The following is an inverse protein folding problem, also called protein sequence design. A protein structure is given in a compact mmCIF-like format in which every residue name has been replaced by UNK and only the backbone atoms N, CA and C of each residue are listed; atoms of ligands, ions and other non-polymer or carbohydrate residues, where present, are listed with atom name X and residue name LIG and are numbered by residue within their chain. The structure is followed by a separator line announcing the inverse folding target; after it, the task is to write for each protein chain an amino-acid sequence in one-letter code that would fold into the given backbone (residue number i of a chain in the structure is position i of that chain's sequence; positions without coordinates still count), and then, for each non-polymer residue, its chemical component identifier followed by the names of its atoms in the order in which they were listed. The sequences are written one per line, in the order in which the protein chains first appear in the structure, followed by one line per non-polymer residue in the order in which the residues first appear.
data_IF_131995011761
#
_entry.id   IF_131995011761
#
_cell.length_a   1.000
_cell.length_b   1.000
_cell.length_c   1.000
_cell.angle_alpha   90.00
_cell.angle_beta   90.00
_cell.angle_gamma   90.00
#
_symmetry.space_group_name_H-M   'P 1'
#
loop_
_entity.id
_entity.type
_entity.pdbx_description
1 polymer ?
#
# COMPACT_ATOMS: atom_id res chain seq x y z
N UNK A 1 -13.33 -11.95 -5.09
CA UNK A 1 -13.42 -11.23 -3.64
C UNK A 1 -12.42 -10.97 -2.82
N UNK A 2 -11.63 -12.02 -2.49
CA UNK A 2 -10.51 -11.43 -1.56
C UNK A 2 -9.53 -10.58 -1.97
N UNK A 3 -9.29 -10.53 -3.33
CA UNK A 3 -8.07 -10.24 -3.76
C UNK A 3 -8.42 -7.99 -4.31
N UNK A 4 -9.55 -7.96 -3.94
CA UNK A 4 -10.03 -6.58 -4.48
C UNK A 4 -10.15 -6.08 -2.93
N UNK A 5 -10.54 -6.82 -2.08
CA UNK A 5 -10.92 -6.37 -1.06
C UNK A 5 -9.26 -6.05 -0.02
N UNK A 6 -8.62 -6.93 -0.24
CA UNK A 6 -6.94 -6.81 -0.05
C UNK A 6 -6.38 -5.39 -0.72
N UNK A 7 -6.56 -5.25 -2.11
CA UNK A 7 -6.29 -3.85 -2.77
C UNK A 7 -6.94 -2.83 -2.43
N UNK A 8 -7.74 -2.67 -1.85
CA UNK A 8 -8.46 -1.63 -1.10
C UNK A 8 -7.61 -1.61 0.36
N UNK A 9 -7.43 -2.57 0.68
CA UNK A 9 -7.19 -1.88 2.19
C UNK A 9 -5.78 -1.56 2.22
N UNK A 10 -5.02 -1.95 1.33
CA UNK A 10 -3.73 -1.39 0.86
C UNK A 10 -3.64 0.27 0.22
N UNK A 11 -4.70 0.51 -0.60
CA UNK A 11 -4.83 2.04 -0.50
C UNK A 11 -5.39 2.83 0.51
N UNK A 12 -6.28 2.14 1.29
CA UNK A 12 -6.95 3.10 2.30
C UNK A 12 -5.76 2.63 3.30
N UNK A 13 -4.41 2.17 3.78
CA UNK A 13 -3.35 2.17 4.51
C UNK A 13 -2.28 3.03 4.00
N UNK A 14 -1.92 3.03 3.04
CA UNK A 14 -1.02 4.16 1.98
C UNK A 14 -1.93 5.48 2.30
N UNK A 15 -2.96 5.84 2.32
CA UNK A 15 -3.26 6.98 1.88
C UNK A 15 -3.54 7.37 3.44
N UNK A 16 -3.43 6.32 4.39
CA UNK A 16 -3.55 7.09 6.25
C UNK A 16 -2.59 7.48 6.89
N UNK A 17 -1.23 6.51 5.97
CA UNK A 17 -0.02 6.78 6.67
C UNK A 17 0.40 8.03 6.07
N UNK A 18 0.09 8.23 4.38
CA UNK A 18 0.22 9.31 3.96
C UNK A 18 -0.16 11.10 4.73
N UNK A 19 -1.49 10.72 4.90
CA UNK A 19 -2.11 11.34 5.75
C UNK A 19 -1.96 11.85 6.99
N UNK A 20 -1.44 10.83 7.85
CA UNK A 20 -0.85 10.97 9.36
C UNK A 20 0.48 11.88 9.07
N UNK A 21 1.20 11.27 8.43
CA UNK A 21 2.34 12.26 7.81
C UNK A 21 2.34 13.85 7.21
N UNK A 22 1.28 13.90 6.66
CA UNK A 22 0.94 15.16 6.33
C UNK A 22 0.52 16.32 7.46
N UNK A 23 -0.58 15.61 7.93
CA UNK A 23 -0.65 16.54 9.46
C UNK A 23 0.48 16.41 10.58
N UNK A 24 1.56 15.63 10.50
CA UNK A 24 2.59 16.01 11.35
C UNK A 24 3.87 16.58 10.93
N UNK A 25 2.97 17.37 9.48
CA UNK A 25 4.09 18.53 8.82
C UNK A 25 5.33 17.60 8.29
N UNK A 26 5.54 16.89 8.03
CA UNK A 26 6.79 16.06 7.44
C UNK A 26 6.87 16.79 6.08
N UNK A 27 8.05 16.88 5.65
CA UNK A 27 8.76 17.55 4.37
C UNK A 27 7.85 16.74 3.01
N UNK A 28 6.86 17.09 2.08
CA UNK A 28 6.58 16.41 1.34
C UNK A 28 7.01 15.41 0.27
N UNK A 29 8.85 15.82 0.28
CA UNK A 29 9.57 14.62 -0.11
C UNK A 29 9.66 13.29 0.66
N UNK A 30 9.34 13.25 2.06
CA UNK A 30 9.75 12.22 3.03
C UNK A 30 8.38 11.35 2.54
N UNK A 31 7.17 12.59 2.57
CA UNK A 31 6.22 11.68 2.25
C UNK A 31 5.96 10.84 1.16
N UNK A 32 6.56 11.51 -0.11
CA UNK A 32 6.38 10.14 -1.57
C UNK A 32 6.91 9.27 -1.31
N UNK A 33 8.24 9.22 -0.70
CA UNK A 33 9.44 8.36 -0.26
C UNK A 33 8.66 7.19 0.54
N UNK A 34 8.08 7.73 1.49
CA UNK A 34 7.36 6.56 2.58
C UNK A 34 5.95 6.11 1.56
N UNK A 35 5.26 6.76 0.64
CA UNK A 35 3.90 6.69 0.04
C UNK A 35 4.75 5.36 -1.32
N UNK A 36 5.77 5.58 -2.01
CA UNK A 36 6.34 4.85 -2.25
C UNK A 36 7.00 3.41 -2.28
N UNK A 37 7.63 3.18 -1.12
CA UNK A 37 7.94 2.45 -0.27
C UNK A 37 6.59 1.63 -0.24
N UNK A 38 5.42 2.51 0.47
CA UNK A 38 4.82 1.42 1.21
C UNK A 38 3.94 0.85 -0.55
N UNK A 39 3.64 1.52 -1.35
CA UNK A 39 3.24 0.77 -2.68
C UNK A 39 3.97 -0.54 -3.02
N UNK A 40 5.33 -0.39 -3.18
CA UNK A 40 5.99 -1.33 -3.86
C UNK A 40 5.56 -2.97 -3.00
N UNK A 41 5.60 -2.55 -1.77
CA UNK A 41 5.24 -3.84 -0.83
C UNK A 41 4.04 -4.24 -0.80
N UNK A 42 2.69 -3.23 -1.51
CA UNK A 42 1.82 -4.05 -1.96
C UNK A 42 1.57 -4.34 -3.06
N UNK A 43 2.44 -4.24 -3.73
CA UNK A 43 2.50 -4.60 -5.20
C UNK A 43 3.10 -6.18 -5.24
N UNK A 44 4.22 -6.15 -4.40
CA UNK A 44 4.81 -7.58 -4.09
C UNK A 44 3.78 -8.87 -3.43
N UNK A 45 3.72 -7.80 -2.35
CA UNK A 45 2.32 -9.11 -1.22
C UNK A 45 1.07 -9.41 -2.13
N UNK A 46 0.57 -8.84 -2.99
CA UNK A 46 0.00 -8.90 -4.30
C UNK A 46 -0.15 -9.18 -4.99
N UNK A 47 1.02 -9.76 -5.65
CA UNK A 47 1.55 -10.72 -6.60
C UNK A 47 1.80 -11.43 -6.18
N UNK A 48 1.99 -12.37 -4.80
CA UNK A 48 2.35 -13.18 -4.09
C UNK A 48 0.83 -13.66 -3.95
N UNK A 49 0.35 -13.26 -3.84
CA UNK A 49 -1.18 -13.83 -2.81
C UNK A 49 -2.17 -14.18 -4.45
N UNK A 50 -1.82 -13.24 -5.71
CA UNK A 50 -2.16 -13.91 -6.76
C UNK A 50 -1.79 -15.10 -7.21
N UNK A 51 -0.42 -15.24 -7.42
CA UNK A 51 0.34 -16.43 -7.62
C UNK A 51 -0.18 -17.26 -6.67
N UNK A 52 -0.43 -17.84 -5.27
CA UNK A 52 -0.50 -18.73 -4.82
C UNK A 52 -2.25 -18.91 -4.69
N UNK A 53 -3.04 -18.50 -5.77
CA UNK A 53 -4.46 -18.55 -6.13
C UNK A 53 -4.87 -19.19 -7.34
N UNK A 54 -3.25 -19.00 -8.16
CA UNK A 54 -3.30 -20.01 -9.39
C UNK A 54 -3.34 -21.26 -9.57
N UNK A 55 -2.57 -21.90 -7.48
CA UNK A 55 -2.12 -22.96 -7.35
C UNK A 55 -3.31 -24.04 -7.15
N UNK A 56 -4.13 -23.12 -7.01
CA UNK A 56 -5.58 -24.21 -6.45
C UNK A 56 -5.95 -24.39 -7.03
#
# INVERSE_FOLDING_TARGET
MTLLIYLVGWIIFIGGVAWGLMALHVAQHIIAIVAVILFGIAVITGATRARNRDRS
#
